data_IF_346863345730
#
_entry.id   IF_346863345730
#
_cell.length_a   1.000
_cell.length_b   1.000
_cell.length_c   1.000
_cell.angle_alpha   90.00
_cell.angle_beta   90.00
_cell.angle_gamma   90.00
#
_symmetry.space_group_name_H-M   'P 1'
#
loop_
_entity.id
_entity.type
_entity.pdbx_description
1 polymer ?
#
# COMPACT_ATOMS: atom_id res chain seq x y z
N UNK A 1 59.03 -8.25 17.06
CA UNK A 1 58.33 -7.72 16.07
C UNK A 1 57.07 -7.89 15.77
N UNK A 2 55.62 -6.96 15.83
CA UNK A 2 54.55 -7.32 16.07
C UNK A 2 53.59 -7.39 14.68
N UNK A 3 53.09 -8.56 14.15
CA UNK A 3 52.73 -8.49 13.02
C UNK A 3 50.75 -8.45 13.33
N UNK A 4 50.45 -7.15 13.24
CA UNK A 4 49.26 -6.69 12.75
C UNK A 4 48.41 -7.62 11.96
N UNK A 5 47.48 -8.13 12.37
CA UNK A 5 46.31 -8.94 11.45
C UNK A 5 45.18 -8.01 10.76
N UNK A 6 45.38 -7.33 10.32
CA UNK A 6 44.25 -6.36 9.91
C UNK A 6 42.60 -7.57 9.01
N UNK A 7 42.15 -7.25 10.09
CA UNK A 7 40.77 -7.77 10.00
C UNK A 7 40.12 -7.05 9.27
N UNK A 8 40.14 -7.06 7.69
CA UNK A 8 39.13 -6.71 7.12
C UNK A 8 37.94 -7.19 7.49
N UNK A 9 36.67 -6.01 7.71
CA UNK A 9 35.44 -6.35 7.77
C UNK A 9 34.87 -6.30 6.34
N UNK A 10 34.17 -7.10 6.06
CA UNK A 10 33.43 -7.21 4.89
C UNK A 10 32.32 -6.46 5.35
N UNK A 11 32.47 -5.10 5.34
CA UNK A 11 31.12 -4.46 5.15
C UNK A 11 29.86 -5.40 4.16
N UNK A 12 28.90 -6.07 4.72
CA UNK A 12 27.61 -6.17 3.89
C UNK A 12 27.12 -5.10 3.29
N UNK A 13 27.57 -4.65 2.51
CA UNK A 13 26.66 -3.50 1.67
C UNK A 13 25.48 -3.86 1.15
N UNK A 14 24.31 -3.60 2.13
CA UNK A 14 23.16 -3.37 1.54
C UNK A 14 22.96 -2.67 0.83
N UNK A 15 22.79 -3.27 -0.45
CA UNK A 15 23.02 -2.39 -1.39
C UNK A 15 20.94 -2.06 -1.81
N UNK A 16 21.06 -0.17 -0.99
CA UNK A 16 19.60 -0.18 -1.47
C UNK A 16 19.40 0.15 -2.84
N UNK A 17 18.31 0.18 -3.37
CA UNK A 17 18.03 0.19 -4.64
C UNK A 17 18.45 1.68 -4.91
N UNK A 18 19.10 1.55 -5.89
CA UNK A 18 19.83 3.00 -7.05
C UNK A 18 18.38 3.20 -7.80
N UNK A 19 17.44 4.14 -6.96
CA UNK A 19 15.82 3.74 -7.56
C UNK A 19 15.70 5.24 -7.92
N UNK A 20 15.51 5.34 -9.47
CA UNK A 20 14.50 6.80 -9.86
C UNK A 20 13.30 6.82 -8.63
N UNK A 21 12.95 7.60 -8.36
CA UNK A 21 11.77 8.07 -7.65
C UNK A 21 10.37 8.76 -9.28
N UNK A 22 10.81 8.52 -9.89
CA UNK A 22 10.73 9.22 -10.83
C UNK A 22 9.50 8.20 -11.82
N UNK A 23 8.36 7.85 -11.63
CA UNK A 23 8.14 7.17 -13.16
C UNK A 23 8.35 7.39 -14.12
N UNK A 24 8.53 5.70 -14.68
CA UNK A 24 9.86 5.87 -15.93
C UNK A 24 7.76 5.42 -16.88
N UNK A 25 7.77 6.00 -17.62
CA UNK A 25 6.26 5.87 -18.71
C UNK A 25 6.68 4.89 -19.72
N UNK A 26 7.99 4.13 -20.11
CA UNK A 26 8.11 3.62 -20.90
C UNK A 26 9.06 2.21 -20.41
N UNK A 27 8.66 2.28 -19.19
CA UNK A 27 9.11 0.37 -18.66
C UNK A 27 8.16 -0.25 -18.54
N UNK A 28 7.93 -1.56 -19.28
CA UNK A 28 7.81 -2.47 -19.18
C UNK A 28 6.79 -3.14 -17.56
N UNK A 29 7.64 -2.52 -16.65
CA UNK A 29 6.92 -3.14 -15.36
C UNK A 29 6.07 -2.09 -14.29
N UNK A 30 5.14 -2.32 -14.32
CA UNK A 30 4.52 -1.28 -13.58
C UNK A 30 4.88 -0.44 -12.09
N UNK A 31 5.67 -1.22 -11.50
CA UNK A 31 6.30 -1.17 -10.61
C UNK A 31 7.55 0.66 -10.68
N UNK A 32 7.88 0.78 -12.06
CA UNK A 32 8.14 1.76 -12.61
C UNK A 32 7.67 2.59 -13.03
N UNK A 33 6.42 1.93 -13.57
CA UNK A 33 5.06 3.42 -14.22
C UNK A 33 4.69 4.36 -13.00
N UNK A 34 4.66 3.84 -11.61
CA UNK A 34 3.87 3.79 -11.10
C UNK A 34 4.11 5.25 -10.09
N UNK A 35 3.34 6.43 -10.36
CA UNK A 35 3.71 7.78 -9.38
C UNK A 35 4.59 7.69 -7.96
N UNK A 36 4.16 6.56 -7.62
CA UNK A 36 5.22 5.83 -6.11
C UNK A 36 5.71 4.42 -6.22
N UNK A 37 6.96 4.65 -7.23
CA UNK A 37 7.67 3.38 -7.52
C UNK A 37 8.06 2.71 -6.98
N UNK A 38 7.96 1.20 -7.36
CA UNK A 38 8.06 0.26 -6.11
C UNK A 38 8.59 -0.96 -6.74
N UNK A 39 9.76 -1.69 -6.10
CA UNK A 39 10.18 -3.43 -6.09
C UNK A 39 9.16 -4.34 -6.00
N UNK A 40 8.72 -5.11 -6.48
CA UNK A 40 7.94 -6.70 -6.41
C UNK A 40 9.01 -7.52 -5.53
N UNK A 41 9.12 -7.92 -4.61
CA UNK A 41 9.68 -8.88 -3.78
C UNK A 41 8.99 -10.58 -3.56
N UNK A 42 9.60 -11.56 -2.80
CA UNK A 42 9.04 -12.07 -2.09
C UNK A 42 8.99 -12.66 -0.98
N UNK A 43 8.56 -12.74 0.12
CA UNK A 43 9.07 -12.90 1.51
C UNK A 43 9.01 -14.26 1.14
N UNK A 44 9.93 -15.41 1.75
CA UNK A 44 10.29 -16.83 1.21
C UNK A 44 10.91 -17.09 3.19
N UNK A 45 9.76 -18.10 3.49
CA UNK A 45 9.50 -19.04 4.73
C UNK A 45 9.37 -20.23 4.66
N UNK A 46 10.40 -21.42 4.64
CA UNK A 46 9.97 -22.86 4.20
C UNK A 46 9.63 -23.12 5.40
N UNK A 47 9.17 -22.67 6.46
CA UNK A 47 8.81 -23.59 7.44
C UNK A 47 7.53 -22.56 7.64
N UNK A 48 6.85 -21.76 6.93
CA UNK A 48 5.38 -21.27 6.77
C UNK A 48 4.47 -21.69 5.73
N UNK A 49 3.05 -21.48 5.41
CA UNK A 49 2.18 -21.59 4.48
C UNK A 49 1.51 -20.41 4.46
N UNK A 50 1.53 -20.33 3.29
CA UNK A 50 2.30 -20.52 1.90
C UNK A 50 4.07 -19.84 2.37
N UNK A 51 4.73 -20.80 1.85
CA UNK A 51 6.14 -20.66 1.81
C UNK A 51 6.56 -19.04 1.35
N UNK A 52 5.71 -18.82 0.43
CA UNK A 52 6.62 -17.92 -0.25
C UNK A 52 5.10 -16.59 -0.32
N UNK A 53 5.09 -15.50 -0.19
CA UNK A 53 4.64 -14.02 0.24
C UNK A 53 4.92 -13.47 -0.81
N UNK A 54 4.03 -12.80 -1.67
CA UNK A 54 4.30 -11.88 -3.04
C UNK A 54 4.35 -10.16 -1.89
N UNK A 55 5.53 -9.63 -2.03
CA UNK A 55 5.48 -8.15 -1.46
C UNK A 55 5.73 -7.15 -2.21
N UNK A 56 5.82 -5.74 -1.75
CA UNK A 56 6.30 -4.79 -2.38
C UNK A 56 7.21 -4.05 -1.69
N UNK A 57 7.98 -3.25 -2.28
CA UNK A 57 8.70 -2.02 -1.08
C UNK A 57 8.80 -1.10 -2.03
N UNK A 58 8.58 0.39 -1.26
CA UNK A 58 8.64 1.30 -2.02
C UNK A 58 9.85 1.85 -1.83
N UNK A 59 10.10 2.30 -3.49
CA UNK A 59 11.75 2.98 -3.67
C UNK A 59 11.55 4.35 -2.95
N UNK A 60 10.94 5.10 -3.02
CA UNK A 60 10.73 6.13 -2.69
C UNK A 60 9.39 6.93 -1.28
N UNK A 61 9.77 6.22 0.15
CA UNK A 61 8.60 6.48 1.00
C UNK A 61 8.83 7.99 1.17
N UNK A 62 7.43 8.22 1.48
CA UNK A 62 6.99 9.52 1.98
C UNK A 62 7.45 10.73 0.93
N UNK A 63 8.25 10.51 -0.40
CA UNK A 63 8.31 11.21 -1.47
C UNK A 63 6.68 12.19 -2.10
N UNK A 64 6.59 13.18 -1.87
CA UNK A 64 5.63 14.28 -3.06
C UNK A 64 5.25 13.49 -4.43
N UNK A 65 4.00 13.02 -4.67
CA UNK A 65 3.81 12.33 -5.51
C UNK A 65 2.76 12.87 -6.35
N UNK A 66 1.93 14.05 -6.14
CA UNK A 66 1.02 15.24 -6.53
C UNK A 66 1.72 16.51 -6.51
N UNK A 67 1.50 17.61 -7.21
CA UNK A 67 1.53 19.14 -6.93
C UNK A 67 -0.05 19.50 -6.47
N UNK A 68 -1.29 18.41 -6.46
CA UNK A 68 -2.38 18.64 -6.00
C UNK A 68 -2.85 19.12 -4.48
N UNK A 69 -1.49 18.97 -3.98
CA UNK A 69 -1.08 18.59 -2.06
C UNK A 69 -0.19 18.30 -1.78
N UNK A 70 -0.39 17.70 -0.16
CA UNK A 70 0.74 17.24 0.44
C UNK A 70 0.35 15.10 0.16
N UNK A 71 0.46 15.03 -1.25
CA UNK A 71 0.17 13.91 -0.92
C UNK A 71 1.86 12.82 -1.09
N UNK A 72 1.62 12.32 -0.42
CA UNK A 72 2.92 11.27 -0.40
C UNK A 72 2.85 9.91 -0.97
N UNK A 73 3.96 9.31 -1.41
CA UNK A 73 4.07 7.28 -1.59
C UNK A 73 3.63 7.00 -0.18
N UNK A 74 3.24 6.13 -0.11
CA UNK A 74 3.11 5.32 1.53
C UNK A 74 3.01 3.99 1.43
N UNK A 75 3.42 2.88 2.16
CA UNK A 75 3.26 1.39 2.05
C UNK A 75 1.99 1.41 2.28
N UNK A 76 1.27 0.16 1.77
CA UNK A 76 0.00 -0.50 2.13
C UNK A 76 0.38 -1.43 2.57
N UNK A 77 0.19 -1.42 4.29
CA UNK A 77 0.56 -2.76 4.81
C UNK A 77 -0.90 -3.81 5.07
N UNK A 78 -0.96 -4.89 4.96
CA UNK A 78 -2.25 -5.80 5.32
C UNK A 78 -1.50 -7.00 5.90
N UNK A 79 -2.19 -7.52 6.68
CA UNK A 79 -2.69 -8.55 7.63
C UNK A 79 -2.58 -10.08 7.17
N UNK A 80 -1.84 -11.02 7.02
CA UNK A 80 -1.99 -11.77 5.59
C UNK A 80 -1.59 -13.18 7.14
N UNK A 81 -2.94 -14.08 6.66
CA UNK A 81 -2.88 -15.42 7.86
C UNK A 81 -2.02 -16.40 7.02
N UNK A 82 -1.51 -17.36 7.93
CA UNK A 82 -0.28 -17.99 7.72
C UNK A 82 -0.37 -19.32 8.58
N UNK A 83 0.47 -20.09 8.04
CA UNK A 83 0.73 -21.50 9.27
C UNK A 83 1.99 -21.56 9.33
N UNK A 84 2.54 -21.88 10.66
CA UNK A 84 3.82 -22.57 10.73
C UNK A 84 3.94 -24.06 11.05
N UNK A 85 4.75 -24.38 10.29
CA UNK A 85 5.40 -25.90 10.59
C UNK A 85 6.20 -25.52 11.72
N UNK A 86 5.96 -26.66 12.96
CA UNK A 86 6.95 -27.26 14.58
C UNK A 86 7.49 -28.21 13.67
N UNK A 87 8.74 -27.41 13.15
CA UNK A 87 9.90 -28.79 12.77
C UNK A 87 9.04 -30.33 11.51
N UNK A 88 9.33 -31.65 12.15
CA UNK A 88 9.01 -32.70 11.32
C UNK A 88 7.77 -32.79 11.78
N UNK A 89 6.85 -32.53 12.27
CA UNK A 89 5.90 -33.21 13.15
C UNK A 89 5.07 -32.50 12.17
N UNK A 90 3.66 -33.14 12.29
CA UNK A 90 2.40 -32.43 11.50
C UNK A 90 1.61 -31.42 12.02
N UNK A 91 1.98 -30.84 13.04
CA UNK A 91 1.74 -30.04 14.16
C UNK A 91 1.71 -28.22 13.72
N UNK A 92 0.78 -27.63 13.08
CA UNK A 92 0.79 -26.63 12.56
C UNK A 92 -0.05 -25.67 13.42
N UNK A 93 0.76 -24.31 13.45
CA UNK A 93 0.84 -23.21 14.58
C UNK A 93 0.00 -21.90 13.32
N UNK A 94 -0.89 -21.27 14.11
CA UNK A 94 -1.51 -19.96 13.47
C UNK A 94 -1.10 -18.80 13.54
N UNK A 95 -0.89 -17.93 12.54
CA UNK A 95 -0.12 -16.77 12.92
C UNK A 95 -0.75 -15.88 11.86
N UNK A 96 0.17 -14.98 11.91
CA UNK A 96 -0.11 -13.48 11.01
C UNK A 96 1.49 -13.29 10.55
N UNK A 97 1.32 -12.41 9.90
CA UNK A 97 2.33 -11.86 9.00
C UNK A 97 1.95 -10.22 8.26
N UNK A 98 2.70 -9.31 8.57
CA UNK A 98 2.10 -8.04 8.09
C UNK A 98 2.67 -7.86 6.59
N UNK A 99 2.48 -7.91 5.40
CA UNK A 99 2.75 -7.70 4.07
C UNK A 99 2.30 -6.42 3.67
N UNK A 100 4.04 -5.39 2.79
CA UNK A 100 3.12 -4.38 2.40
C UNK A 100 3.33 -5.31 0.97
N UNK A 101 1.42 -4.71 0.66
CA UNK A 101 1.26 -5.10 -0.66
C UNK A 101 0.62 -3.98 -1.72
N UNK A 102 1.15 -3.06 -1.84
CA UNK A 102 1.30 -1.71 -2.73
C UNK A 102 1.78 -0.44 -2.24
N UNK A 103 1.71 0.23 -3.08
CA UNK A 103 2.66 1.69 -2.95
C UNK A 103 1.46 3.19 -3.57
N UNK A 104 1.18 3.44 -2.68
CA UNK A 104 -0.04 4.57 -3.21
C UNK A 104 0.29 5.88 -2.74
N UNK A 105 -0.21 7.06 -3.69
CA UNK A 105 -0.06 8.34 -3.31
C UNK A 105 -1.16 8.93 -2.70
N UNK A 106 -1.28 9.17 -1.30
CA UNK A 106 -2.10 9.37 -0.89
C UNK A 106 -1.80 10.56 0.32
N UNK A 107 -2.46 11.46 0.90
CA UNK A 107 -2.35 12.39 2.00
C UNK A 107 -2.78 11.56 3.37
N UNK A 108 -2.03 12.23 4.42
CA UNK A 108 -1.95 11.67 5.76
C UNK A 108 -3.22 11.78 6.58
N UNK A 109 -3.86 11.08 6.85
CA UNK A 109 -5.42 11.09 7.33
C UNK A 109 -5.50 12.14 8.08
N UNK A 110 -6.43 13.24 7.83
CA UNK A 110 -6.99 14.22 8.74
C UNK A 110 -6.97 13.27 10.01
N UNK A 111 -7.07 13.88 11.35
CA UNK A 111 -7.14 13.17 12.85
C UNK A 111 -8.77 13.05 12.79
N UNK A 112 -9.55 11.76 12.81
CA UNK A 112 -10.74 11.59 13.24
C UNK A 112 -11.93 11.42 12.46
N UNK A 113 -12.34 10.05 11.44
CA UNK A 113 -13.57 9.57 11.61
C UNK A 113 -13.76 9.07 12.67
N UNK A 114 -14.89 8.90 13.36
CA UNK A 114 -15.58 8.08 14.20
C UNK A 114 -15.67 7.25 13.93
N UNK A 115 -15.81 6.95 12.83
CA UNK A 115 -16.66 4.92 11.87
C UNK A 115 -15.01 4.30 11.46
N UNK A 116 -14.38 3.59 12.48
CA UNK A 116 -12.86 2.78 12.34
C UNK A 116 -12.91 1.78 11.11
N UNK A 117 -14.22 1.67 10.50
CA UNK A 117 -14.21 0.59 9.57
C UNK A 117 -15.28 1.15 8.07
N UNK A 118 -15.42 2.30 8.08
CA UNK A 118 -15.94 2.76 6.90
C UNK A 118 -15.30 3.92 6.51
N UNK A 119 -14.97 3.61 4.91
CA UNK A 119 -14.80 4.05 3.65
C UNK A 119 -15.40 5.24 3.42
N UNK A 120 -15.11 6.47 3.76
CA UNK A 120 -16.33 7.22 3.27
C UNK A 120 -16.69 7.37 1.87
N UNK A 121 -16.35 6.55 0.71
CA UNK A 121 -17.50 6.23 -0.39
C UNK A 121 -18.15 5.16 -0.04
N UNK A 122 -17.91 4.20 1.27
CA UNK A 122 -18.98 2.97 1.12
C UNK A 122 -20.38 3.79 1.60
N UNK A 123 -20.39 4.65 2.26
CA UNK A 123 -21.85 5.35 2.65
C UNK A 123 -21.99 6.18 1.15
N UNK A 124 -22.62 5.02 0.67
CA UNK A 124 -23.57 5.87 -0.34
C UNK A 124 -24.93 6.81 0.16
N UNK A 125 -25.35 7.93 -0.63
CA UNK A 125 -26.57 8.39 0.11
C UNK A 125 -27.63 7.14 0.63
N UNK A 126 -28.19 7.51 1.48
CA UNK A 126 -29.09 6.25 1.77
C UNK A 126 -30.22 6.58 0.71
N UNK A 127 -30.92 5.51 0.93
CA UNK A 127 -32.24 4.97 -0.25
C UNK A 127 -33.18 6.83 -0.52
N UNK A 128 -33.41 6.97 0.76
CA UNK A 128 -33.90 8.36 1.47
C UNK A 128 -33.09 9.59 0.78
N UNK A 129 -31.90 9.54 0.74
CA UNK A 129 -31.32 10.76 -0.07
C UNK A 129 -31.18 10.07 -1.15
N UNK A 130 -30.96 9.65 -1.78
CA UNK A 130 -31.13 9.65 -2.93
C UNK A 130 -32.62 9.53 -3.83
N UNK A 131 -33.45 9.50 -3.39
CA UNK A 131 -34.97 9.59 -3.50
C UNK A 131 -35.21 10.92 -3.67
N UNK A 132 -34.96 11.75 -2.26
CA UNK A 132 -34.89 13.11 -2.40
C UNK A 132 -34.57 13.59 -3.60
N UNK A 133 -32.99 13.67 -3.86
CA UNK A 133 -32.66 13.81 -4.79
C UNK A 133 -33.15 13.59 -5.95
N UNK A 134 -33.37 12.62 -6.21
CA UNK A 134 -34.60 12.21 -7.84
C UNK A 134 -35.69 12.97 -7.99
N UNK A 135 -36.33 13.47 -6.40
CA UNK A 135 -37.41 14.27 -6.93
C UNK A 135 -37.00 15.80 -6.58
N UNK A 136 -36.04 15.87 -6.14
CA UNK A 136 -35.64 17.47 -6.52
C UNK A 136 -35.27 17.69 -7.78
N UNK A 137 -34.87 16.77 -8.34
CA UNK A 137 -34.47 17.07 -10.30
C UNK A 137 -35.91 16.67 -10.97
N UNK A 138 -36.94 15.78 -10.80
CA UNK A 138 -38.00 16.04 -11.36
C UNK A 138 -38.68 17.06 -10.92
N UNK A 139 -38.88 17.75 -9.56
CA UNK A 139 -39.51 18.98 -9.36
C UNK A 139 -38.91 20.03 -10.37
N UNK A 140 -37.88 19.84 -10.99
CA UNK A 140 -37.05 21.25 -11.95
C UNK A 140 -37.54 21.25 -12.99
N UNK A 141 -37.57 19.74 -13.54
CA UNK A 141 -38.55 19.64 -14.95
C UNK A 141 -39.71 19.96 -14.66
N UNK A 142 -40.45 20.14 -13.70
CA UNK A 142 -41.93 20.48 -13.73
C UNK A 142 -42.25 21.76 -13.06
N UNK A 143 -41.44 22.53 -13.68
CA UNK A 143 -41.99 23.98 -13.45
C UNK A 143 -40.90 25.52 -12.96
N UNK A 144 -40.14 26.00 -13.94
CA UNK A 144 -39.69 27.66 -13.84
C UNK A 144 -39.92 28.25 -15.02
N UNK A 145 -41.58 28.14 -15.72
CA UNK A 145 -41.95 29.34 -16.53
C UNK A 145 -41.04 30.84 -15.75
N UNK A 146 -40.47 31.34 -16.66
CA UNK A 146 -40.05 32.92 -15.94
C UNK A 146 -41.00 33.45 -16.86
N UNK A 147 -42.46 33.66 -16.12
CA UNK A 147 -43.20 35.07 -16.64
C UNK A 147 -43.69 35.67 -15.54
#
# INVERSE_FOLDING_TARGET
MVFSAVISALAVQAQGPTGDCQAQPQSQFIGDRSSCTFTRLVDRDSSRIPSEIPTVSCRCPDSLCSLLGDFRCREVTETFPVKYKRGRQPRYRSGTVNVTIACVCAMNRSIRSPYENIRVGDTGPSKEEYLRWKDLTRGRAAGQVLA
#
